data_IF_381639017728
#
_entry.id   IF_381639017728
#
_cell.length_a   1.000
_cell.length_b   1.000
_cell.length_c   1.000
_cell.angle_alpha   90.00
_cell.angle_beta   90.00
_cell.angle_gamma   90.00
#
_symmetry.space_group_name_H-M   'P 1'
#
loop_
_entity.id
_entity.type
_entity.pdbx_description
1 polymer ?
#
# COMPACT_ATOMS: atom_id res chain seq x y z
N UNK A 1 3.10 -7.29 3.82
CA UNK A 1 3.62 -5.53 3.47
C UNK A 1 4.73 -6.21 2.34
N UNK A 2 5.94 -4.72 2.16
CA UNK A 2 6.69 -5.13 1.62
C UNK A 2 8.51 -4.41 2.85
N UNK A 3 8.75 -5.98 3.40
CA UNK A 3 9.70 -5.34 4.08
C UNK A 3 11.20 -5.15 3.23
N UNK A 4 11.92 -3.80 3.55
CA UNK A 4 13.27 -3.37 2.95
C UNK A 4 14.08 -4.06 3.64
N UNK A 5 15.12 -4.99 3.04
CA UNK A 5 16.38 -5.63 3.63
C UNK A 5 17.19 -4.76 2.96
N UNK A 6 18.43 -4.62 3.73
CA UNK A 6 20.02 -3.94 3.49
C UNK A 6 20.73 -5.14 2.90
N UNK A 7 21.59 -4.27 2.26
CA UNK A 7 22.85 -5.20 1.82
C UNK A 7 24.02 -4.56 2.09
N UNK A 8 24.91 -4.79 2.73
CA UNK A 8 25.90 -4.69 2.81
C UNK A 8 27.08 -5.28 1.44
N UNK A 9 27.44 -4.58 0.44
CA UNK A 9 28.37 -5.04 -0.72
C UNK A 9 29.34 -4.63 -0.01
N UNK A 10 30.26 -5.50 -0.16
CA UNK A 10 31.87 -5.48 0.35
C UNK A 10 32.64 -4.65 -0.85
N UNK A 11 33.05 -3.56 -0.59
CA UNK A 11 34.14 -2.79 -1.67
C UNK A 11 32.30 -1.82 -2.57
N UNK A 12 31.25 -2.31 -2.24
CA UNK A 12 30.28 -1.20 -3.27
C UNK A 12 29.42 -0.41 -2.27
N UNK A 13 29.52 -0.39 -1.51
CA UNK A 13 28.35 0.47 -0.50
C UNK A 13 26.88 -0.74 -0.16
N UNK A 14 26.13 0.18 0.32
CA UNK A 14 24.70 -0.48 0.64
C UNK A 14 23.70 -0.46 -0.25
N UNK A 15 23.35 -1.30 -0.46
CA UNK A 15 21.76 -1.28 -1.36
C UNK A 15 21.02 -2.17 -1.00
N UNK A 16 19.82 -1.47 -0.80
CA UNK A 16 18.40 -1.59 -0.69
C UNK A 16 17.32 -1.84 -1.73
N UNK A 17 16.97 -3.72 -1.06
CA UNK A 17 16.08 -4.29 -1.98
C UNK A 17 14.90 -4.75 -0.93
N UNK A 18 13.63 -4.12 -1.92
CA UNK A 18 12.67 -4.37 -1.25
C UNK A 18 11.84 -5.43 -1.56
N UNK A 19 11.60 -6.51 -0.54
CA UNK A 19 11.32 -7.89 -0.63
C UNK A 19 9.63 -7.65 -0.42
N UNK A 20 8.76 -8.36 -0.57
CA UNK A 20 7.47 -8.85 -0.29
C UNK A 20 7.49 -9.83 1.09
N UNK A 21 6.88 -9.68 2.25
CA UNK A 21 7.12 -10.56 3.58
C UNK A 21 7.43 -12.04 3.39
N UNK A 22 6.02 -12.15 2.39
CA UNK A 22 6.10 -13.44 2.03
C UNK A 22 7.23 -14.49 1.86
N UNK A 23 8.32 -14.14 0.71
CA UNK A 23 9.50 -14.70 0.33
C UNK A 23 10.09 -14.41 1.41
N UNK A 24 10.19 -14.08 2.68
CA UNK A 24 11.32 -13.75 3.74
C UNK A 24 10.78 -14.52 4.45
N UNK A 25 9.57 -14.70 5.17
CA UNK A 25 9.29 -15.23 6.17
C UNK A 25 9.66 -17.10 6.30
N UNK A 26 10.25 -17.78 5.28
CA UNK A 26 10.27 -18.64 5.31
C UNK A 26 11.67 -19.29 4.94
N UNK A 27 12.43 -18.54 4.91
CA UNK A 27 14.35 -18.88 4.01
C UNK A 27 15.01 -17.99 6.05
N UNK A 28 14.43 -17.67 7.08
CA UNK A 28 15.11 -17.71 8.23
C UNK A 28 14.34 -17.72 9.52
N UNK A 29 14.81 -18.56 10.54
CA UNK A 29 14.23 -18.77 11.96
C UNK A 29 13.79 -17.43 12.47
N UNK A 30 14.77 -16.39 12.34
CA UNK A 30 14.04 -15.23 13.36
C UNK A 30 14.55 -14.08 12.31
N UNK A 31 12.97 -13.29 12.07
CA UNK A 31 12.54 -12.07 11.13
C UNK A 31 13.64 -11.03 12.05
N UNK A 32 14.29 -10.82 13.52
CA UNK A 32 15.08 -9.84 13.52
C UNK A 32 16.17 -9.28 12.78
N UNK A 33 16.78 -10.79 11.85
CA UNK A 33 17.91 -10.56 11.05
C UNK A 33 17.77 -9.34 9.42
N UNK A 34 16.23 -9.29 9.66
CA UNK A 34 16.02 -8.15 8.67
C UNK A 34 16.27 -6.99 9.05
N UNK A 35 15.96 -6.58 10.36
CA UNK A 35 16.95 -5.13 10.71
C UNK A 35 18.44 -4.68 10.57
N UNK A 36 19.12 -6.00 10.12
CA UNK A 36 20.05 -5.74 10.26
C UNK A 36 21.04 -5.98 8.57
N UNK A 37 21.83 -5.38 8.03
CA UNK A 37 22.73 -5.51 6.69
C UNK A 37 23.09 -6.86 6.79
N UNK A 38 22.97 -7.19 5.56
CA UNK A 38 23.71 -8.68 5.12
C UNK A 38 24.96 -8.34 4.14
N UNK A 39 25.82 -9.14 4.89
CA UNK A 39 27.16 -9.09 4.16
C UNK A 39 26.78 -9.78 2.92
N UNK A 40 26.72 -9.25 1.60
CA UNK A 40 26.76 -10.04 0.23
C UNK A 40 28.39 -9.95 0.12
N UNK A 41 29.00 -10.92 -0.40
CA UNK A 41 30.06 -11.59 -1.08
C UNK A 41 30.14 -11.47 -2.97
N UNK A 42 28.75 -12.02 -3.26
CA UNK A 42 27.93 -12.54 -4.45
C UNK A 42 26.64 -12.29 -5.05
N UNK A 43 26.50 -12.10 -5.96
CA UNK A 43 25.33 -12.52 -6.87
C UNK A 43 25.49 -13.28 -7.70
N UNK A 44 24.41 -14.04 -8.37
CA UNK A 44 23.94 -14.73 -9.28
C UNK A 44 22.15 -14.25 -9.88
N UNK A 45 22.34 -14.66 -11.00
CA UNK A 45 21.07 -14.17 -11.81
C UNK A 45 20.78 -16.17 -12.03
N UNK A 46 19.68 -16.23 -11.88
CA UNK A 46 19.03 -17.19 -12.59
C UNK A 46 17.42 -17.14 -13.50
N UNK A 47 16.90 -18.03 -13.91
CA UNK A 47 15.97 -17.77 -14.81
C UNK A 47 14.50 -16.98 -14.27
N UNK A 48 14.41 -17.34 -12.50
CA UNK A 48 13.31 -16.85 -11.27
C UNK A 48 13.63 -15.92 -11.40
N UNK A 49 14.81 -15.13 -11.05
CA UNK A 49 14.96 -14.35 -9.66
C UNK A 49 16.32 -13.97 -9.68
N UNK A 50 17.68 -13.85 -8.46
CA UNK A 50 18.56 -13.64 -8.42
C UNK A 50 19.07 -14.17 -6.62
N UNK A 51 19.53 -15.19 -6.78
CA UNK A 51 20.78 -15.29 -5.79
C UNK A 51 21.68 -14.39 -5.13
N UNK A 52 21.39 -13.95 -3.53
CA UNK A 52 22.56 -13.24 -2.63
C UNK A 52 23.31 -14.47 -2.19
N UNK A 53 24.98 -14.72 -2.40
CA UNK A 53 25.93 -15.19 -1.96
C UNK A 53 26.26 -14.21 -0.57
N UNK A 54 26.35 -15.31 0.55
CA UNK A 54 25.59 -14.16 1.91
C UNK A 54 27.59 -14.39 2.70
N UNK A 55 27.90 -13.73 3.43
CA UNK A 55 28.70 -13.80 4.44
C UNK A 55 28.75 -13.63 6.00
N UNK A 56 29.25 -13.82 7.08
CA UNK A 56 29.16 -13.63 8.53
C UNK A 56 30.34 -12.22 8.28
N UNK A 57 30.02 -11.31 9.25
CA UNK A 57 31.18 -10.33 9.30
C UNK A 57 32.87 -10.85 9.56
N UNK A 58 33.06 -11.95 9.86
CA UNK A 58 34.62 -12.58 9.59
C UNK A 58 34.50 -13.28 8.32
N UNK A 59 33.71 -13.15 7.32
CA UNK A 59 33.88 -13.52 5.69
C UNK A 59 33.44 -14.71 5.66
N UNK A 60 32.56 -15.28 6.76
CA UNK A 60 32.63 -17.31 6.63
C UNK A 60 31.34 -16.85 5.64
N UNK A 61 31.32 -17.92 4.96
CA UNK A 61 30.37 -18.18 3.91
C UNK A 61 29.01 -18.74 4.48
N UNK A 62 28.01 -18.07 4.23
CA UNK A 62 26.71 -18.52 4.57
C UNK A 62 25.81 -19.03 3.32
N UNK A 63 24.56 -19.72 4.19
CA UNK A 63 23.40 -20.14 2.90
C UNK A 63 23.15 -19.04 2.03
N UNK A 64 23.37 -19.25 0.71
CA UNK A 64 22.53 -18.31 -0.37
C UNK A 64 21.26 -18.01 -0.59
N UNK A 65 20.91 -17.11 -0.08
CA UNK A 65 19.89 -16.22 -0.05
C UNK A 65 18.83 -16.70 -1.56
N UNK A 66 18.11 -17.46 -2.02
CA UNK A 66 17.49 -17.21 -3.19
C UNK A 66 16.17 -16.68 -3.15
N UNK A 67 16.04 -15.21 -4.01
CA UNK A 67 14.87 -14.41 -3.95
C UNK A 67 14.08 -14.61 -5.73
N UNK A 68 13.19 -15.01 -5.59
CA UNK A 68 12.27 -15.76 -6.55
C UNK A 68 11.76 -14.03 -7.24
N UNK A 69 12.08 -13.70 -8.42
CA UNK A 69 11.26 -12.34 -8.58
C UNK A 69 9.98 -12.43 -9.47
N UNK A 70 8.69 -11.67 -8.77
CA UNK A 70 7.28 -11.55 -10.08
C UNK A 70 7.67 -11.12 -11.40
N UNK A 71 7.46 -11.78 -12.26
CA UNK A 71 7.48 -11.41 -13.60
C UNK A 71 9.19 -10.93 -14.44
N UNK A 72 10.53 -11.68 -12.94
CA UNK A 72 12.01 -11.80 -13.54
C UNK A 72 11.71 -12.68 -15.16
N UNK A 73 11.18 -13.29 -15.52
CA UNK A 73 11.17 -14.41 -16.56
C UNK A 73 10.87 -13.38 -17.72
N UNK A 74 10.00 -12.62 -17.37
CA UNK A 74 9.28 -11.20 -18.74
C UNK A 74 10.96 -10.29 -19.10
N UNK A 75 10.99 -9.97 -18.00
CA UNK A 75 12.33 -9.11 -18.37
C UNK A 75 13.21 -9.76 -18.65
N UNK A 76 13.67 -10.60 -18.38
CA UNK A 76 14.75 -11.60 -18.63
C UNK A 76 14.47 -11.79 -20.88
N UNK A 77 13.92 -12.12 -20.61
CA UNK A 77 13.37 -12.02 -22.30
C UNK A 77 13.60 -10.86 -23.31
N UNK A 78 12.80 -9.62 -22.11
CA UNK A 78 12.95 -8.18 -22.93
C UNK A 78 14.35 -8.31 -22.84
N UNK A 79 15.09 -8.44 -21.67
CA UNK A 79 16.45 -8.17 -22.43
C UNK A 79 17.11 -8.70 -22.91
N UNK A 80 16.94 -10.03 -23.70
CA UNK A 80 17.33 -10.64 -24.55
C UNK A 80 16.61 -10.25 -26.03
N UNK A 81 15.53 -9.97 -25.91
CA UNK A 81 15.08 -9.14 -27.09
C UNK A 81 15.75 -8.06 -27.57
N UNK A 82 16.23 -7.33 -26.58
CA UNK A 82 16.94 -5.89 -26.79
C UNK A 82 17.94 -5.92 -27.36
N UNK A 83 18.83 -7.41 -27.26
CA UNK A 83 20.29 -8.29 -27.28
C UNK A 83 21.16 -7.70 -26.09
N UNK A 84 20.89 -7.38 -24.85
CA UNK A 84 21.57 -7.31 -23.95
C UNK A 84 21.65 -8.82 -23.28
N UNK A 85 21.32 -9.73 -23.69
CA UNK A 85 21.99 -11.13 -23.30
C UNK A 85 21.54 -11.55 -24.52
N UNK A 86 22.58 -12.57 -24.69
CA UNK A 86 22.66 -13.37 -25.65
C UNK A 86 21.97 -14.70 -25.48
N UNK A 87 21.61 -15.35 -24.45
CA UNK A 87 21.22 -16.76 -23.94
C UNK A 87 20.98 -16.43 -22.23
N UNK A 88 19.88 -16.80 -22.30
CA UNK A 88 19.53 -17.61 -20.32
C UNK A 88 20.34 -18.25 -20.06
N UNK A 89 20.81 -19.03 -20.83
CA UNK A 89 21.54 -20.05 -20.74
C UNK A 89 23.40 -20.13 -19.84
N UNK A 90 23.58 -18.33 -20.10
CA UNK A 90 25.05 -17.80 -20.13
C UNK A 90 24.55 -16.71 -18.59
N UNK A 91 23.44 -17.12 -17.89
CA UNK A 91 22.77 -16.37 -16.50
C UNK A 91 23.82 -16.55 -15.77
N UNK A 92 24.07 -17.92 -15.36
CA UNK A 92 24.60 -18.30 -14.38
C UNK A 92 26.50 -18.28 -14.40
N UNK A 93 26.90 -17.54 -15.62
CA UNK A 93 28.26 -17.08 -15.46
C UNK A 93 28.44 -15.44 -15.91
N UNK A 94 27.07 -14.98 -15.53
CA UNK A 94 27.66 -13.66 -15.49
C UNK A 94 28.82 -13.22 -14.48
N UNK A 95 29.26 -12.07 -14.70
CA UNK A 95 30.04 -11.61 -13.57
C UNK A 95 29.23 -10.81 -12.21
N UNK A 96 29.82 -10.98 -10.76
CA UNK A 96 28.96 -10.60 -9.36
C UNK A 96 28.74 -9.30 -9.87
N UNK A 97 29.67 -8.08 -10.44
CA UNK A 97 29.37 -6.99 -10.74
C UNK A 97 28.42 -6.35 -11.69
N UNK A 98 28.30 -7.04 -12.74
CA UNK A 98 27.27 -7.18 -13.78
C UNK A 98 25.80 -7.75 -13.19
N UNK A 99 25.55 -8.95 -12.68
CA UNK A 99 24.36 -9.29 -12.31
C UNK A 99 24.00 -8.65 -11.25
N UNK A 100 24.56 -7.33 -10.81
CA UNK A 100 24.68 -6.50 -9.89
C UNK A 100 23.61 -4.89 -10.32
N UNK A 101 23.81 -5.18 -11.77
CA UNK A 101 23.46 -4.30 -12.49
C UNK A 101 21.82 -4.19 -13.01
N UNK A 102 21.42 -6.33 -12.95
CA UNK A 102 20.25 -6.03 -13.16
C UNK A 102 19.26 -5.89 -12.45
N UNK A 103 19.70 -5.67 -11.10
CA UNK A 103 18.26 -5.15 -10.11
C UNK A 103 17.63 -4.12 -10.11
N UNK A 104 19.11 -3.27 -10.34
CA UNK A 104 18.05 -1.69 -11.05
C UNK A 104 17.17 -1.31 -12.20
N UNK A 105 18.42 -2.35 -13.03
CA UNK A 105 17.40 -2.59 -14.09
C UNK A 105 15.68 -3.22 -14.48
N UNK A 106 15.72 -4.26 -13.82
CA UNK A 106 14.65 -4.97 -13.50
C UNK A 106 13.62 -4.03 -13.20
N UNK A 107 14.25 -3.20 -11.36
CA UNK A 107 13.20 -2.35 -11.05
C UNK A 107 12.55 -1.42 -12.07
N UNK A 108 13.32 -0.73 -12.56
CA UNK A 108 13.22 0.40 -13.51
C UNK A 108 12.04 -0.34 -14.53
N UNK A 109 12.69 -1.52 -15.41
CA UNK A 109 11.64 -2.08 -15.98
C UNK A 109 10.44 -2.28 -15.23
N UNK A 110 10.36 -2.86 -14.73
CA UNK A 110 9.23 -3.08 -13.72
C UNK A 110 8.18 -2.58 -13.67
N UNK A 111 9.09 -0.78 -13.14
CA UNK A 111 7.95 0.35 -13.00
C UNK A 111 7.19 0.41 -14.20
N UNK A 112 8.07 0.73 -15.37
CA UNK A 112 7.62 0.98 -16.57
C UNK A 112 6.45 0.26 -16.79
N UNK A 113 6.32 -0.73 -17.07
CA UNK A 113 5.39 -2.04 -17.25
C UNK A 113 4.13 -2.08 -16.35
N UNK A 114 4.62 -1.67 -15.23
CA UNK A 114 3.44 -1.11 -14.48
C UNK A 114 2.73 -0.09 -14.62
N UNK A 115 3.43 1.06 -14.58
CA UNK A 115 2.72 2.08 -15.57
C UNK A 115 2.12 1.89 -16.69
N UNK A 116 2.35 1.46 -17.25
CA UNK A 116 1.08 0.98 -18.47
C UNK A 116 0.23 0.27 -18.53
N UNK A 117 0.70 -0.93 -17.14
CA UNK A 117 -0.70 -1.76 -16.77
C UNK A 117 -1.78 -0.46 -16.12
N UNK A 118 -1.44 0.35 -15.07
CA UNK A 118 -1.84 1.28 -14.52
C UNK A 118 -2.75 1.98 -15.44
N UNK A 119 -2.36 2.79 -16.58
CA UNK A 119 -2.62 3.57 -17.43
C UNK A 119 -4.04 2.56 -18.79
N UNK A 120 -4.05 1.41 -18.72
CA UNK A 120 -5.21 0.67 -19.02
C UNK A 120 -6.08 0.52 -18.42
N UNK A 121 -5.94 0.28 -17.03
CA UNK A 121 -6.61 0.14 -16.30
C UNK A 121 -7.76 0.93 -15.48
N UNK A 122 -7.18 2.27 -15.69
CA UNK A 122 -7.64 3.50 -15.76
C UNK A 122 -8.23 3.76 -16.70
N UNK A 123 -7.98 3.87 -18.12
CA UNK A 123 -8.88 3.97 -19.05
C UNK A 123 -10.17 3.10 -19.05
N UNK A 124 -10.05 1.70 -18.60
CA UNK A 124 -10.86 0.80 -18.27
C UNK A 124 -11.93 1.02 -17.36
N UNK A 125 -11.86 2.13 -16.57
CA UNK A 125 -12.25 2.37 -15.18
C UNK A 125 -12.14 1.25 -13.95
N UNK A 126 -11.75 0.72 -14.28
CA UNK A 126 -11.20 -0.53 -12.78
C UNK A 126 -10.48 0.27 -11.62
N UNK A 127 -9.87 1.19 -12.15
CA UNK A 127 -8.50 1.79 -11.24
C UNK A 127 -8.92 3.23 -11.05
N UNK A 128 -8.31 4.29 -10.11
CA UNK A 128 -8.06 5.69 -10.28
C UNK A 128 -6.82 6.07 -9.77
N UNK A 129 -6.26 6.92 -10.27
CA UNK A 129 -4.75 7.43 -9.94
C UNK A 129 -4.50 7.39 -8.38
N UNK A 130 -5.49 7.71 -7.73
CA UNK A 130 -5.81 7.58 -6.36
C UNK A 130 -4.73 6.01 -5.59
N UNK A 131 -5.86 4.99 -6.53
CA UNK A 131 -5.40 3.55 -6.67
C UNK A 131 -4.19 3.38 -7.10
N UNK A 132 -3.87 3.76 -8.01
CA UNK A 132 -2.13 3.72 -8.48
C UNK A 132 -1.20 4.45 -7.36
N UNK A 133 -1.57 5.61 -7.03
CA UNK A 133 -1.02 6.19 -6.37
C UNK A 133 -0.79 5.02 -4.57
N UNK A 134 -1.62 4.51 -3.89
CA UNK A 134 -1.40 3.83 -3.01
C UNK A 134 -0.46 2.50 -3.62
N UNK A 135 -0.69 1.67 -4.35
CA UNK A 135 -0.07 0.70 -5.03
C UNK A 135 1.68 1.26 -5.27
N UNK A 136 1.84 1.91 -5.46
CA UNK A 136 3.12 2.40 -6.09
C UNK A 136 3.19 3.96 -6.86
N UNK A 137 3.65 4.80 -6.33
CA UNK A 137 3.82 6.35 -6.20
C UNK A 137 5.21 6.59 -7.06
N UNK A 138 6.01 5.82 -7.68
CA UNK A 138 7.09 5.61 -8.57
C UNK A 138 6.66 5.53 -10.17
N UNK A 139 5.29 5.00 -10.50
CA UNK A 139 5.02 4.90 -11.56
C UNK A 139 4.57 6.61 -12.41
N UNK A 140 4.31 7.23 -11.07
CA UNK A 140 4.10 8.77 -11.66
C UNK A 140 5.79 9.51 -12.01
N UNK A 141 6.79 8.87 -12.01
CA UNK A 141 7.89 9.20 -12.45
C UNK A 141 8.31 8.61 -13.89
N UNK A 142 7.02 7.82 -14.36
CA UNK A 142 7.17 7.27 -15.59
C UNK A 142 6.69 8.33 -16.74
N UNK A 143 7.96 8.99 -17.56
CA UNK A 143 7.49 9.78 -18.44
C UNK A 143 5.78 9.97 -19.11
N UNK A 144 5.60 8.59 -19.75
CA UNK A 144 4.60 8.21 -20.33
C UNK A 144 3.17 8.45 -19.51
N UNK A 145 3.54 7.71 -18.32
CA UNK A 145 2.14 7.94 -17.40
C UNK A 145 1.95 9.41 -16.49
N UNK A 146 2.89 9.84 -16.11
CA UNK A 146 3.16 11.62 -16.33
C UNK A 146 2.06 12.05 -16.99
N UNK A 147 2.53 11.74 -18.28
CA UNK A 147 1.62 12.97 -19.53
C UNK A 147 0.29 12.87 -19.35
N UNK A 148 -0.11 11.21 -19.43
CA UNK A 148 -1.51 10.98 -19.07
C UNK A 148 -2.01 11.53 -18.41
N UNK A 149 -1.49 11.48 -17.19
CA UNK A 149 -2.15 12.41 -15.65
C UNK A 149 -2.51 13.57 -15.65
N UNK A 150 -1.18 14.06 -16.45
CA UNK A 150 -1.65 15.12 -16.91
C UNK A 150 -2.89 15.87 -17.96
N UNK A 151 -2.57 15.12 -18.96
CA UNK A 151 -3.77 15.38 -19.55
C UNK A 151 -5.36 14.96 -18.99
N UNK A 152 -5.04 13.86 -18.46
CA UNK A 152 -6.51 13.64 -18.13
C UNK A 152 -7.29 14.86 -16.70
N UNK A 153 -6.35 15.58 -16.24
CA UNK A 153 -6.30 16.36 -15.39
C UNK A 153 -6.39 17.45 -15.77
N UNK A 154 -5.93 17.84 -17.12
CA UNK A 154 -5.72 19.25 -18.06
C UNK A 154 -7.28 19.43 -18.77
N UNK A 155 -7.29 18.09 -19.25
CA UNK A 155 -9.20 17.70 -19.59
C UNK A 155 -10.05 17.87 -19.17
N UNK A 156 -10.08 17.86 -17.71
CA UNK A 156 -11.22 17.34 -16.53
C UNK A 156 -12.04 15.91 -16.79
N UNK A 157 -11.06 14.97 -17.28
CA UNK A 157 -11.54 13.79 -17.57
C UNK A 157 -10.99 12.73 -16.08
N UNK A 158 -10.86 13.34 -15.47
CA UNK A 158 -10.28 12.47 -14.20
C UNK A 158 -11.04 11.17 -13.60
N UNK A 159 -10.59 10.19 -14.06
CA UNK A 159 -11.61 8.90 -13.26
C UNK A 159 -11.73 9.08 -12.10
N UNK A 160 -13.14 9.55 -11.65
CA UNK A 160 -13.66 9.38 -10.73
C UNK A 160 -14.04 8.13 -9.62
N UNK A 161 -13.19 8.28 -8.82
CA UNK A 161 -13.44 7.29 -8.08
C UNK A 161 -15.28 6.29 -7.72
N UNK A 162 -15.19 5.30 -7.25
CA UNK A 162 -16.21 4.86 -6.61
C UNK A 162 -17.06 5.56 -6.14
N UNK A 163 -18.11 6.46 -6.05
CA UNK A 163 -19.10 7.20 -5.52
C UNK A 163 -19.19 6.06 -4.39
N UNK A 164 -18.36 6.41 -2.80
CA UNK A 164 -18.97 5.74 -2.05
C UNK A 164 -20.88 6.20 -1.84
N UNK A 165 -20.99 4.77 -1.70
CA UNK A 165 -22.75 4.77 -1.72
C UNK A 165 -23.02 5.74 -0.42
N UNK A 166 -23.52 6.62 -1.02
CA UNK A 166 -24.30 7.76 -0.01
C UNK A 166 -25.15 6.86 0.65
N UNK A 167 -24.88 6.85 1.92
CA UNK A 167 -25.60 6.29 2.82
C UNK A 167 -27.48 6.99 2.72
N UNK A 168 -28.52 6.52 2.84
CA UNK A 168 -29.66 7.33 2.89
C UNK A 168 -29.77 7.54 4.30
N UNK A 169 -30.21 8.87 4.42
CA UNK A 169 -30.33 9.57 5.70
C UNK A 169 -31.50 8.76 6.27
N UNK A 170 -31.30 8.35 7.84
CA UNK A 170 -31.50 7.88 8.52
C UNK A 170 -31.66 8.95 10.11
N UNK A 171 -33.06 9.34 10.12
CA UNK A 171 -33.56 9.61 10.84
C UNK A 171 -33.32 9.05 12.48
N UNK A 172 -33.37 7.85 12.71
CA UNK A 172 -33.14 7.29 14.19
C UNK A 172 -31.25 7.16 14.41
N UNK A 173 -30.64 7.02 13.71
CA UNK A 173 -29.26 7.01 14.26
C UNK A 173 -28.78 8.81 14.26
N UNK A 174 -29.84 9.54 13.66
CA UNK A 174 -29.36 11.27 14.17
C UNK A 174 -30.05 11.50 15.38
N UNK A 175 -31.48 10.97 16.01
CA UNK A 175 -31.42 11.24 17.31
C UNK A 175 -30.44 10.37 18.45
N UNK A 176 -29.98 8.73 17.72
CA UNK A 176 -28.87 8.28 18.34
C UNK A 176 -28.23 9.08 18.69
N UNK A 177 -27.31 9.87 17.83
CA UNK A 177 -26.13 10.95 17.54
C UNK A 177 -26.59 12.04 18.62
N UNK A 178 -27.74 12.89 18.42
CA UNK A 178 -27.99 14.05 19.20
C UNK A 178 -28.32 13.40 21.13
N UNK A 179 -28.56 12.38 20.97
CA UNK A 179 -28.63 12.11 22.52
C UNK A 179 -27.28 11.62 23.09
N UNK A 180 -26.14 11.17 22.32
CA UNK A 180 -25.04 11.11 22.74
C UNK A 180 -24.19 12.54 22.56
N UNK A 181 -24.62 13.15 21.83
CA UNK A 181 -23.95 14.28 22.36
C UNK A 181 -24.55 15.20 23.72
N UNK A 182 -25.89 15.17 23.91
CA UNK A 182 -26.75 15.59 24.76
C UNK A 182 -25.52 15.06 26.28
N UNK A 183 -25.72 13.62 26.58
CA UNK A 183 -24.94 12.68 27.09
C UNK A 183 -23.28 13.47 27.73
N UNK A 184 -23.14 13.48 26.58
CA UNK A 184 -21.42 13.77 26.66
C UNK A 184 -21.40 15.51 27.16
N UNK A 185 -22.12 16.16 26.66
CA UNK A 185 -22.60 17.75 27.19
C UNK A 185 -22.60 18.10 28.74
N UNK A 186 -23.56 17.10 29.16
CA UNK A 186 -24.20 16.88 30.42
C UNK A 186 -22.68 15.87 31.52
N UNK A 187 -22.14 15.31 31.26
CA UNK A 187 -21.05 14.55 31.40
C UNK A 187 -20.12 14.80 30.60
N UNK A 188 -19.03 15.78 30.96
CA UNK A 188 -17.59 15.93 30.55
C UNK A 188 -16.96 14.97 30.64
N UNK A 189 -17.08 14.20 31.80
CA UNK A 189 -15.96 13.67 32.01
C UNK A 189 -15.94 11.76 31.59
N UNK A 190 -17.30 11.87 30.80
CA UNK A 190 -17.34 10.50 29.83
C UNK A 190 -16.27 10.60 28.76
N UNK A 191 -15.61 9.43 28.23
CA UNK A 191 -15.84 9.90 27.07
C UNK A 191 -16.82 9.82 25.95
N UNK A 192 -16.75 10.56 24.47
CA UNK A 192 -17.56 10.16 23.36
C UNK A 192 -18.16 8.75 23.16
N UNK A 193 -17.03 8.11 23.56
CA UNK A 193 -17.74 6.22 23.07
C UNK A 193 -17.88 5.99 24.33
N UNK A 194 -18.41 6.16 25.41
CA UNK A 194 -18.92 6.17 26.45
C UNK A 194 -20.43 6.57 26.04
N UNK A 195 -20.62 7.81 25.97
CA UNK A 195 -22.00 8.18 25.54
C UNK A 195 -22.32 7.87 24.40
N UNK A 196 -22.01 6.81 23.35
CA UNK A 196 -22.84 6.82 22.44
C UNK A 196 -22.99 5.23 22.73
N UNK A 197 -22.49 4.46 23.88
CA UNK A 197 -23.12 3.51 24.42
C UNK A 197 -24.30 3.70 25.11
N UNK A 198 -24.19 4.75 26.01
CA UNK A 198 -25.59 5.42 26.61
C UNK A 198 -26.72 5.86 25.99
N UNK A 199 -26.48 6.04 24.90
CA UNK A 199 -27.52 7.01 24.07
C UNK A 199 -28.00 5.42 23.27
N UNK A 200 -27.37 4.50 22.81
CA UNK A 200 -27.93 3.01 22.28
C UNK A 200 -28.61 2.57 23.43
N UNK A 201 -28.17 2.62 25.06
CA UNK A 201 -29.02 1.63 25.99
C UNK A 201 -30.30 2.35 26.20
N UNK A 202 -30.49 4.15 25.83
CA UNK A 202 -31.41 4.34 26.64
C UNK A 202 -32.56 4.69 25.07
N UNK A 203 -31.83 4.52 23.87
CA UNK A 203 -33.08 4.30 22.58
C UNK A 203 -33.11 3.42 21.53
N UNK A 204 -32.92 1.54 22.63
CA UNK A 204 -32.38 0.68 21.80
C UNK A 204 -33.83 0.81 20.54
N UNK A 205 -34.69 1.12 20.41
CA UNK A 205 -35.70 1.36 19.47
C UNK A 205 -35.08 2.03 18.41
N UNK A 206 -33.88 3.28 18.50
CA UNK A 206 -33.69 3.63 16.92
C UNK A 206 -32.43 2.68 16.13
N UNK A 207 -32.02 1.92 17.04
CA UNK A 207 -31.17 0.96 16.72
C UNK A 207 -31.25 0.11 15.93
N UNK A 208 -30.44 0.57 14.40
CA UNK A 208 -30.62 -0.50 13.13
C UNK A 208 -30.21 -1.58 13.48
N UNK A 209 -31.20 -2.53 13.34
CA UNK A 209 -30.71 -4.19 13.36
C UNK A 209 -29.47 -4.65 12.37
N UNK A 210 -28.85 -4.37 11.83
CA UNK A 210 -27.41 -4.33 11.14
C UNK A 210 -26.49 -4.05 12.18
N UNK A 211 -26.54 -3.45 13.53
CA UNK A 211 -25.83 -2.85 14.67
C UNK A 211 -25.78 -3.70 15.91
N UNK A 212 -26.24 -5.06 16.13
CA UNK A 212 -26.57 -5.45 17.18
C UNK A 212 -25.29 -6.04 17.61
N UNK A 213 -24.33 -6.39 17.16
CA UNK A 213 -22.64 -6.73 18.00
C UNK A 213 -22.36 -5.73 18.23
N UNK A 214 -22.29 -4.47 17.95
CA UNK A 214 -21.59 -3.61 18.91
C UNK A 214 -22.27 -1.90 18.42
N UNK A 215 -23.45 -1.62 18.62
CA UNK A 215 -24.40 -0.46 18.45
C UNK A 215 -23.48 0.37 18.89
N UNK A 216 -23.22 0.44 19.89
CA UNK A 216 -22.16 1.96 20.17
C UNK A 216 -21.09 2.20 19.62
N UNK A 217 -20.38 1.12 19.46
CA UNK A 217 -18.91 1.19 18.13
C UNK A 217 -19.65 1.15 16.78
N UNK A 218 -20.84 0.82 16.25
CA UNK A 218 -21.38 1.33 15.09
C UNK A 218 -22.06 3.02 15.15
N UNK A 219 -22.50 3.50 16.27
CA UNK A 219 -22.74 5.12 16.48
C UNK A 219 -21.40 5.80 16.27
N UNK A 220 -20.54 5.21 17.47
CA UNK A 220 -18.95 6.40 17.44
C UNK A 220 -18.73 6.34 16.21
N UNK A 221 -18.47 5.01 15.18
CA UNK A 221 -17.99 5.26 13.74
C UNK A 221 -18.98 6.18 12.89
N UNK A 222 -20.42 6.42 12.99
CA UNK A 222 -20.65 6.78 12.17
C UNK A 222 -20.98 7.99 12.78
N UNK A 223 -20.57 8.74 13.89
CA UNK A 223 -20.32 10.17 14.25
C UNK A 223 -18.75 10.27 13.67
N UNK A 224 -17.89 9.50 13.64
CA UNK A 224 -16.66 9.96 13.20
C UNK A 224 -16.88 10.26 11.77
N UNK A 225 -17.37 9.24 10.94
CA UNK A 225 -17.87 9.04 9.76
C UNK A 225 -18.21 10.37 9.12
N UNK A 226 -19.36 10.70 9.33
CA UNK A 226 -20.53 11.67 8.79
C UNK A 226 -20.46 12.78 9.98
N UNK A 227 -20.19 13.04 11.18
CA UNK A 227 -19.67 14.01 11.61
C UNK A 227 -18.72 14.74 12.27
N UNK A 228 -17.98 14.08 12.14
CA UNK A 228 -16.18 14.78 13.27
C UNK A 228 -15.30 15.38 12.88
N UNK A 229 -15.58 16.31 11.74
CA UNK A 229 -14.91 17.00 10.74
C UNK A 229 -15.07 18.63 11.33
N UNK A 230 -15.15 19.17 12.20
CA UNK A 230 -14.91 20.62 12.60
C UNK A 230 -16.39 21.62 13.38
N UNK A 231 -16.38 22.55 13.46
CA UNK A 231 -16.72 23.11 14.94
C UNK A 231 -18.08 23.02 15.47
N UNK A 232 -18.75 22.28 15.05
CA UNK A 232 -20.24 21.61 15.02
C UNK A 232 -21.17 20.91 13.99
N UNK A 233 -20.69 19.56 14.13
CA UNK A 233 -21.54 18.62 13.29
C UNK A 233 -22.71 18.48 13.01
N UNK A 234 -24.23 18.56 12.01
CA UNK A 234 -24.93 18.92 11.98
C UNK A 234 -25.41 19.95 12.23
N UNK A 235 -24.37 20.68 12.60
CA UNK A 235 -24.85 22.37 13.11
C UNK A 235 -24.62 23.58 12.21
N UNK A 236 -23.22 22.94 10.76
CA UNK A 236 -23.42 23.97 9.86
C UNK A 236 -24.39 23.85 8.93
N UNK A 237 -25.43 23.01 9.08
CA UNK A 237 -26.64 22.28 8.00
C UNK A 237 -28.09 23.06 8.62
N UNK A 238 -27.79 23.06 10.04
CA UNK A 238 -29.12 23.46 11.27
C UNK A 238 -28.93 24.92 10.82
N UNK A 239 -27.41 26.08 11.00
CA UNK A 239 -27.59 27.09 11.05
C UNK A 239 -27.80 27.87 10.03
N UNK A 240 -27.84 27.40 8.58
CA UNK A 240 -28.55 28.08 7.53
C UNK A 240 -29.71 27.62 7.20
N UNK A 241 -30.46 26.83 7.89
CA UNK A 241 -31.87 26.55 7.56
C UNK A 241 -32.74 27.55 7.82
N UNK A 242 -32.42 27.52 9.49
CA UNK A 242 -33.62 28.34 10.22
C UNK A 242 -33.02 29.90 10.08
N UNK A 243 -32.90 30.34 8.92
CA UNK A 243 -32.20 31.69 8.33
C UNK A 243 -33.11 31.99 7.24
#
# INVERSE_FOLDING_TARGET
MAKKVQFRMLGLGTAYCAFPDTLLSGQFEDDSRFDQPFNVIGVRIFSEGVIFELAEDDGTPLWPLRVPIFRFPAFLNEMRRLGLIESLETLHTIPHAEAMKFIPRFQSWHTIVLAQQFELEIKAGNMTFEDARKFRKDVFLVPSFRSYYEECFSSGKMPKGKKGKRRIHNPNIENLYALANRIHKEDPTLSFETACWDAVEQRPDLVPDSWKVDPGGNLKREASRYWDKSPYSQLTFRQNRDK
#
